data_IF_210587132110
#
_entry.id   IF_210587132110
#
_cell.length_a   1.000
_cell.length_b   1.000
_cell.length_c   1.000
_cell.angle_alpha   90.00
_cell.angle_beta   90.00
_cell.angle_gamma   90.00
#
_symmetry.space_group_name_H-M   'P 1'
#
loop_
_entity.id
_entity.type
_entity.pdbx_description
1 polymer ?
#
# COMPACT_ATOMS: atom_id res chain seq x y z
N UNK A 1 23.71 6.58 11.77
CA UNK A 1 22.37 7.36 12.08
C UNK A 1 21.44 7.13 10.33
N UNK A 2 21.34 5.85 9.91
CA UNK A 2 20.57 5.82 8.80
C UNK A 2 19.46 4.56 9.13
N UNK A 3 20.14 3.67 10.08
CA UNK A 3 19.20 2.87 10.79
C UNK A 3 17.46 3.45 11.30
N UNK A 4 18.34 4.51 12.09
CA UNK A 4 16.74 5.70 12.88
C UNK A 4 15.68 6.11 11.76
N UNK A 5 16.11 6.22 10.76
CA UNK A 5 15.36 6.92 10.11
C UNK A 5 13.91 5.95 9.20
N UNK A 6 14.28 4.36 9.42
CA UNK A 6 13.86 3.44 8.81
C UNK A 6 13.01 2.81 9.85
N UNK A 7 13.36 3.28 11.12
CA UNK A 7 12.08 3.10 12.35
C UNK A 7 10.94 4.14 12.75
N UNK A 8 10.95 5.30 11.92
CA UNK A 8 10.23 6.37 12.16
C UNK A 8 8.82 6.46 11.48
N UNK A 9 8.32 5.04 10.73
CA UNK A 9 7.15 4.97 9.94
C UNK A 9 6.10 4.15 10.75
N UNK A 10 6.70 4.05 12.32
CA UNK A 10 5.94 2.96 13.15
C UNK A 10 5.77 3.16 13.93
N UNK A 11 4.95 3.10 14.80
CA UNK A 11 4.69 2.76 16.47
C UNK A 11 4.10 1.84 16.68
N UNK A 12 5.02 0.75 17.09
CA UNK A 12 4.23 -0.23 17.35
C UNK A 12 4.60 0.20 19.54
N UNK A 13 3.18 -0.27 20.03
CA UNK A 13 3.34 0.36 21.45
C UNK A 13 2.96 -1.18 21.81
N UNK A 14 3.47 -1.85 23.14
CA UNK A 14 2.94 -2.82 23.76
C UNK A 14 2.25 -2.26 25.15
N UNK A 15 1.42 -2.79 24.86
CA UNK A 15 0.18 -2.76 26.22
C UNK A 15 -0.19 -3.55 26.46
N UNK A 16 0.70 -4.06 27.46
CA UNK A 16 0.36 -5.43 28.31
C UNK A 16 -0.81 -5.48 28.99
N UNK A 17 -1.68 -4.40 29.41
CA UNK A 17 -3.21 -4.40 30.34
C UNK A 17 -3.96 -3.53 30.08
N UNK A 18 -4.04 -2.51 28.85
CA UNK A 18 -5.37 -2.21 28.16
C UNK A 18 -5.24 -1.60 27.47
N UNK A 19 -6.49 -1.62 26.36
CA UNK A 19 -6.91 -0.95 25.15
C UNK A 19 -6.33 0.40 26.03
N UNK A 20 -5.40 1.29 24.21
CA UNK A 20 -5.17 2.59 24.73
C UNK A 20 -6.72 3.26 23.94
N UNK A 21 -6.59 4.11 24.56
CA UNK A 21 -7.91 5.10 24.02
C UNK A 21 -7.49 5.66 22.64
N UNK A 22 -9.03 5.46 21.37
CA UNK A 22 -8.59 5.96 20.56
C UNK A 22 -8.08 7.44 20.26
N UNK A 23 -8.97 8.28 21.40
CA UNK A 23 -8.54 9.41 20.91
C UNK A 23 -6.94 10.00 21.28
N UNK A 24 -6.23 8.63 22.36
CA UNK A 24 -4.72 8.69 22.23
C UNK A 24 -3.85 8.46 21.07
N UNK A 25 -4.60 7.44 20.30
CA UNK A 25 -3.83 6.67 19.51
C UNK A 25 -4.07 7.81 18.18
N UNK A 26 -5.02 8.83 18.28
CA UNK A 26 -5.25 9.91 17.17
C UNK A 26 -3.93 10.56 17.43
N UNK A 27 -4.02 11.62 18.77
CA UNK A 27 -2.73 12.05 19.38
C UNK A 27 -1.62 11.54 18.78
N UNK A 28 -1.21 10.60 19.28
CA UNK A 28 0.60 10.14 18.78
C UNK A 28 0.36 10.33 17.56
N UNK A 29 -0.58 9.53 16.25
CA UNK A 29 -0.63 9.64 15.03
C UNK A 29 -0.59 11.00 14.77
N UNK A 30 -0.95 12.05 15.18
CA UNK A 30 -0.98 13.47 14.93
C UNK A 30 0.71 14.49 15.26
N UNK A 31 0.90 14.07 16.07
CA UNK A 31 2.29 14.64 17.01
C UNK A 31 3.75 13.67 15.79
N UNK A 32 3.07 12.02 15.27
CA UNK A 32 4.29 11.52 14.36
C UNK A 32 4.41 12.18 13.59
N UNK A 33 3.17 12.83 12.55
CA UNK A 33 3.10 12.97 11.63
C UNK A 33 3.93 12.72 10.76
N UNK A 34 3.51 11.46 10.47
CA UNK A 34 3.80 10.52 9.29
C UNK A 34 2.41 10.19 8.79
N UNK A 35 2.37 9.18 7.76
CA UNK A 35 1.75 9.31 6.72
C UNK A 35 0.78 8.10 7.02
N UNK A 36 0.83 6.92 8.09
CA UNK A 36 0.26 5.99 9.41
C UNK A 36 0.43 6.00 10.65
N UNK A 37 0.43 5.53 11.16
CA UNK A 37 1.01 4.97 12.99
C UNK A 37 0.22 3.92 12.82
N UNK A 38 0.85 2.38 12.94
CA UNK A 38 -0.03 1.11 13.59
C UNK A 38 0.29 1.10 15.04
N UNK A 39 -0.99 0.86 15.40
CA UNK A 39 -1.11 0.39 17.13
C UNK A 39 -1.65 -1.53 16.87
N UNK A 40 -0.62 -2.10 17.62
CA UNK A 40 -0.81 -3.07 17.85
C UNK A 40 -0.76 -3.60 19.11
N UNK A 41 -2.32 -4.26 19.43
CA UNK A 41 -2.52 -5.07 20.75
C UNK A 41 -1.55 -6.41 20.75
N UNK A 42 -0.55 -7.15 21.29
CA UNK A 42 -0.20 -8.16 21.50
C UNK A 42 -0.33 -8.91 22.58
N UNK A 43 -1.17 -8.48 23.66
CA UNK A 43 -2.03 -9.21 24.81
C UNK A 43 -2.42 -10.71 24.09
N UNK A 44 -3.10 -10.89 23.17
CA UNK A 44 -3.83 -12.53 22.83
C UNK A 44 -3.67 -12.33 21.31
N UNK A 45 -3.75 -13.70 20.67
CA UNK A 45 -3.33 -13.54 19.03
C UNK A 45 -5.45 -13.96 18.84
N UNK A 46 -5.33 -13.80 17.99
CA UNK A 46 -4.98 -12.99 16.79
C UNK A 46 -4.87 -11.69 17.14
N UNK A 47 -3.56 -11.04 16.72
CA UNK A 47 -3.39 -9.61 17.56
C UNK A 47 -3.98 -8.28 16.59
N UNK A 48 -4.52 -7.54 17.57
CA UNK A 48 -5.56 -6.74 17.12
C UNK A 48 -4.60 -5.28 16.83
N UNK A 49 -4.65 -4.79 15.13
CA UNK A 49 -4.25 -3.76 14.54
C UNK A 49 -4.95 -2.57 14.36
N UNK A 50 -4.38 -1.39 14.41
CA UNK A 50 -5.21 -0.19 13.95
C UNK A 50 -3.94 0.66 13.54
N UNK A 51 -4.88 1.55 12.22
CA UNK A 51 -3.82 2.31 11.77
C UNK A 51 -4.47 3.86 11.54
N UNK A 52 -3.78 4.85 12.07
CA UNK A 52 -3.90 6.38 12.13
C UNK A 52 -3.30 7.28 11.63
N UNK A 53 -3.77 7.86 10.25
CA UNK A 53 -3.57 9.07 9.66
C UNK A 53 -3.08 10.14 10.48
N UNK A 54 -2.87 11.62 10.28
CA UNK A 54 -2.73 12.54 11.19
C UNK A 54 -3.77 13.39 11.87
N UNK A 55 -4.83 12.87 10.80
CA UNK A 55 -6.03 12.98 11.00
C UNK A 55 -7.20 12.28 11.50
N UNK A 56 -7.56 11.19 11.31
CA UNK A 56 -8.02 10.23 11.20
C UNK A 56 -8.02 8.71 11.13
N UNK A 57 -8.15 7.70 11.79
CA UNK A 57 -8.27 6.48 11.61
C UNK A 57 -8.39 5.66 10.10
N UNK A 58 -7.78 4.95 9.59
CA UNK A 58 -8.10 4.87 8.27
C UNK A 58 -8.21 2.91 8.25
N UNK A 59 -9.13 2.08 7.55
CA UNK A 59 -9.44 1.10 7.64
C UNK A 59 -8.54 -0.32 6.98
N UNK A 60 -7.02 0.21 6.18
CA UNK A 60 -6.23 -0.46 6.05
C UNK A 60 -5.09 0.27 5.33
N UNK A 61 -3.89 -0.58 6.00
CA UNK A 61 -2.02 0.21 5.72
C UNK A 61 -1.47 -0.88 5.48
N UNK A 62 -1.44 -0.96 4.07
CA UNK A 62 -0.26 -2.06 3.75
C UNK A 62 0.90 -2.32 4.54
N UNK A 63 1.71 -1.11 4.14
CA UNK A 63 2.85 -0.73 4.26
C UNK A 63 3.32 -0.64 6.02
N UNK A 64 2.14 -0.26 6.65
CA UNK A 64 2.37 0.13 8.37
C UNK A 64 2.18 -1.39 9.08
N UNK A 65 1.07 -2.44 8.04
CA UNK A 65 1.13 -3.91 8.33
C UNK A 65 2.34 -4.74 8.40
N UNK A 66 3.32 -4.73 7.18
CA UNK A 66 4.35 -4.97 6.59
C UNK A 66 5.70 -4.55 8.32
N UNK A 67 5.55 -3.24 8.18
CA UNK A 67 6.68 -2.53 9.30
C UNK A 67 5.85 -3.35 11.09
N UNK A 68 4.93 -3.17 11.00
CA UNK A 68 4.34 -4.22 12.42
C UNK A 68 4.96 -5.34 12.07
N UNK A 69 4.48 -6.45 11.78
CA UNK A 69 4.91 -7.76 11.43
C UNK A 69 6.67 -7.73 11.03
N UNK A 70 7.50 -7.13 10.69
CA UNK A 70 8.83 -7.41 11.07
C UNK A 70 9.25 -6.84 12.24
N UNK A 71 8.68 -5.82 12.96
CA UNK A 71 9.02 -5.57 14.18
C UNK A 71 8.75 -6.90 15.19
N UNK A 72 7.60 -7.12 15.25
CA UNK A 72 6.99 -8.45 15.94
C UNK A 72 8.00 -9.45 15.99
N UNK A 73 8.58 -9.92 14.64
CA UNK A 73 9.73 -11.26 13.85
C UNK A 73 10.58 -10.43 15.08
N UNK A 74 11.37 -9.41 14.76
CA UNK A 74 12.32 -9.39 15.19
C UNK A 74 12.68 -9.33 16.79
N UNK A 75 11.81 -8.74 17.63
CA UNK A 75 11.72 -7.99 19.09
C UNK A 75 10.93 -9.16 19.71
N UNK A 76 9.69 -9.87 19.07
CA UNK A 76 9.09 -10.20 20.17
C UNK A 76 8.99 -11.80 19.91
N UNK A 77 8.54 -12.34 18.74
CA UNK A 77 8.34 -13.78 18.03
C UNK A 77 9.41 -14.16 17.15
N UNK A 78 10.77 -14.35 17.38
CA UNK A 78 12.01 -14.73 16.29
C UNK A 78 11.30 -15.82 15.89
N UNK A 79 11.28 -16.68 16.49
CA UNK A 79 10.61 -17.77 16.18
C UNK A 79 9.31 -18.04 15.45
N UNK A 80 8.97 -17.60 15.38
CA UNK A 80 7.12 -17.64 14.60
C UNK A 80 7.88 -17.22 13.45
N UNK A 81 7.15 -17.93 12.20
CA UNK A 81 7.04 -17.79 10.55
C UNK A 81 5.98 -17.07 9.98
N UNK A 82 4.62 -17.10 10.77
CA UNK A 82 3.12 -16.35 10.60
C UNK A 82 3.11 -16.03 11.66
N UNK A 83 2.04 -14.58 11.45
CA UNK A 83 1.45 -13.68 12.47
C UNK A 83 0.41 -13.06 12.02
N UNK A 84 -0.47 -13.63 12.39
CA UNK A 84 -2.27 -13.24 12.62
C UNK A 84 -2.48 -12.19 13.00
N UNK A 85 -2.63 -11.25 12.37
CA UNK A 85 -3.55 -9.70 12.79
C UNK A 85 -5.32 -9.63 13.25
N UNK A 86 -5.98 -9.07 13.42
CA UNK A 86 -7.24 -8.57 12.97
C UNK A 86 -7.73 -7.04 12.72
N UNK A 87 -8.50 -6.79 12.21
CA UNK A 87 -8.99 -5.74 11.92
C UNK A 87 -10.38 -5.41 11.84
N UNK A 88 -11.06 -4.07 12.10
CA UNK A 88 -12.61 -4.07 12.49
C UNK A 88 -12.77 -4.50 10.83
N UNK A 89 -12.77 -3.46 9.42
CA UNK A 89 -12.83 -3.63 8.40
C UNK A 89 -12.92 -4.75 7.53
N UNK A 90 -11.46 -5.03 7.58
CA UNK A 90 -11.06 -6.48 6.82
C UNK A 90 -10.46 -8.06 7.38
N UNK A 91 -11.12 -7.98 8.95
CA UNK A 91 -10.88 -9.34 9.67
C UNK A 91 -9.61 -9.75 9.71
N UNK A 92 -9.38 -10.66 9.30
CA UNK A 92 -7.88 -11.43 9.78
C UNK A 92 -7.18 -11.03 8.22
N UNK A 93 -6.25 -10.38 8.84
CA UNK A 93 -4.73 -10.07 7.90
C UNK A 93 -3.70 -11.48 8.04
N UNK A 94 -2.82 -11.91 7.36
CA UNK A 94 -2.37 -13.19 7.37
C UNK A 94 -0.51 -12.40 6.65
N UNK A 95 0.54 -12.12 8.14
CA UNK A 95 1.97 -11.60 7.81
C UNK A 95 2.39 -12.64 7.53
N UNK A 96 3.60 -13.23 6.88
CA UNK A 96 4.20 -14.84 6.73
C UNK A 96 5.66 -14.37 6.69
N UNK A 97 6.70 -14.58 7.43
CA UNK A 97 8.29 -14.60 6.41
C UNK A 97 9.11 -15.28 6.13
N UNK A 98 9.13 -15.45 4.74
CA UNK A 98 9.92 -16.79 4.12
C UNK A 98 10.97 -15.78 3.36
N UNK A 99 12.37 -16.09 3.22
CA UNK A 99 13.88 -16.48 3.07
C UNK A 99 14.00 -14.49 3.23
N UNK A 100 13.65 -14.05 4.51
CA UNK A 100 13.98 -12.86 4.64
C UNK A 100 13.24 -11.52 4.26
N UNK A 101 12.16 -11.79 3.85
CA UNK A 101 10.74 -11.07 3.35
C UNK A 101 9.56 -11.79 3.69
N UNK A 102 9.00 -10.46 3.86
CA UNK A 102 7.65 -10.92 4.48
C UNK A 102 6.67 -10.31 3.69
N UNK A 103 5.32 -11.53 3.72
CA UNK A 103 4.47 -11.41 2.83
C UNK A 103 3.05 -11.30 3.33
N UNK A 104 2.68 -9.89 3.12
CA UNK A 104 1.00 -9.66 3.44
C UNK A 104 -0.20 -10.54 2.69
N UNK A 105 -0.95 -11.00 2.95
CA UNK A 105 -2.51 -11.07 2.39
C UNK A 105 -3.49 -10.32 1.83
N UNK A 106 -3.71 -10.32 0.95
CA UNK A 106 -4.54 -8.99 1.09
C UNK A 106 -5.77 -10.09 0.02
N UNK A 107 -6.86 -9.72 -0.22
CA UNK A 107 -8.18 -9.18 -1.25
C UNK A 107 -7.94 -8.79 -2.80
N UNK A 108 -8.03 -9.52 -3.19
CA UNK A 108 -7.83 -8.31 -4.92
C UNK A 108 -8.98 -7.68 -5.14
N UNK A 109 -8.47 -6.59 -5.92
CA UNK A 109 -9.47 -5.48 -6.46
C UNK A 109 -9.59 -5.47 -7.67
N UNK A 110 -10.56 -6.62 -8.54
CA UNK A 110 -10.69 -6.53 -10.04
C UNK A 110 -10.91 -5.19 -10.69
N UNK A 111 -10.09 -4.40 -11.37
CA UNK A 111 -10.60 -3.07 -11.61
C UNK A 111 -11.49 -3.23 -13.25
N UNK A 112 -12.65 -2.63 -13.17
CA UNK A 112 -13.43 -2.37 -14.30
C UNK A 112 -12.89 -1.62 -15.53
N UNK A 113 -13.32 -1.61 -16.51
CA UNK A 113 -12.74 -0.85 -17.42
C UNK A 113 -13.14 0.68 -16.94
N UNK A 114 -12.59 1.44 -17.36
CA UNK A 114 -12.91 2.92 -16.85
C UNK A 114 -12.27 4.03 -18.42
N UNK A 115 -13.75 4.40 -18.85
CA UNK A 115 -14.03 5.45 -20.54
C UNK A 115 -13.22 6.82 -20.41
N UNK A 116 -13.59 7.12 -19.12
CA UNK A 116 -13.25 8.89 -19.14
C UNK A 116 -11.99 8.78 -19.15
N UNK A 117 -10.97 8.47 -20.07
CA UNK A 117 -9.43 9.01 -20.86
C UNK A 117 -9.09 10.50 -20.60
N UNK A 118 -9.76 11.00 -21.01
CA UNK A 118 -9.88 12.54 -21.03
C UNK A 118 -9.38 13.27 -19.59
N UNK A 119 -10.14 12.84 -18.72
CA UNK A 119 -10.01 13.36 -17.49
C UNK A 119 -8.42 13.02 -16.78
N UNK A 120 -8.31 11.72 -17.04
CA UNK A 120 -7.09 11.18 -16.35
C UNK A 120 -5.92 12.34 -16.96
N UNK A 121 -6.08 12.10 -18.59
CA UNK A 121 -4.89 12.97 -19.64
C UNK A 121 -4.71 14.64 -18.84
N UNK A 122 -6.17 15.30 -18.42
CA UNK A 122 -5.90 16.58 -18.14
C UNK A 122 -5.23 16.90 -16.71
N UNK A 123 -5.01 15.44 -15.80
CA UNK A 123 -4.75 15.47 -14.82
C UNK A 123 -3.44 14.74 -14.47
N UNK A 124 -2.51 14.10 -15.80
CA UNK A 124 -1.60 13.57 -15.63
C UNK A 124 -0.38 14.69 -16.90
N UNK A 125 -0.86 15.40 -17.69
CA UNK A 125 -0.38 15.78 -18.81
C UNK A 125 -0.38 14.66 -20.35
N UNK A 126 -0.10 13.67 -19.87
CA UNK A 126 -0.37 12.00 -20.97
C UNK A 126 -1.71 11.34 -20.77
N UNK A 127 -1.94 10.76 -22.75
CA UNK A 127 -3.04 10.26 -22.90
C UNK A 127 -2.95 8.90 -22.50
N UNK A 128 -3.57 8.48 -21.49
CA UNK A 128 -3.44 6.51 -20.88
C UNK A 128 -3.98 5.80 -21.88
N UNK A 129 -3.00 4.73 -22.54
CA UNK A 129 -3.41 3.84 -23.45
C UNK A 129 -4.72 3.43 -22.90
N UNK A 130 -5.04 2.56 -21.85
CA UNK A 130 -5.88 2.83 -20.88
C UNK A 130 -6.51 2.66 -19.73
N UNK A 131 -7.42 3.17 -19.00
CA UNK A 131 -7.44 3.28 -17.71
C UNK A 131 -9.09 2.34 -17.26
N UNK A 132 -8.62 1.57 -15.77
CA UNK A 132 -9.60 0.93 -15.06
C UNK A 132 -10.03 1.53 -13.57
N UNK A 133 -11.28 1.30 -12.95
CA UNK A 133 -11.54 1.54 -11.64
C UNK A 133 -11.73 -0.12 -10.84
N UNK A 134 -10.76 0.34 -9.59
CA UNK A 134 -11.08 -0.69 -8.64
C UNK A 134 -12.18 0.01 -7.69
N UNK A 135 -12.04 -0.14 -6.61
CA UNK A 135 -12.95 -0.32 -5.42
C UNK A 135 -13.00 1.47 -5.27
N UNK A 136 -11.51 1.79 -4.53
CA UNK A 136 -11.63 3.07 -4.31
C UNK A 136 -10.63 3.91 -5.10
N UNK A 137 -10.04 3.29 -5.51
CA UNK A 137 -8.58 3.61 -6.47
C UNK A 137 -8.97 4.07 -7.97
N UNK A 138 -8.17 4.88 -9.21
CA UNK A 138 -8.72 4.91 -10.49
C UNK A 138 -6.64 4.28 -11.05
N UNK A 139 -7.03 3.20 -12.24
CA UNK A 139 -5.36 2.74 -12.42
C UNK A 139 -5.35 3.46 -13.98
N UNK A 140 -4.48 3.97 -14.57
CA UNK A 140 -4.02 4.47 -15.65
C UNK A 140 -2.63 3.81 -16.26
N UNK A 141 -2.89 3.14 -17.27
CA UNK A 141 -2.22 2.29 -18.03
C UNK A 141 -1.50 3.07 -19.23
N UNK A 142 -0.17 3.57 -19.03
CA UNK A 142 0.62 3.91 -20.26
C UNK A 142 1.85 2.97 -20.47
N UNK A 143 1.83 3.53 -22.13
CA UNK A 143 3.02 2.38 -22.74
C UNK A 143 4.34 2.24 -22.53
N UNK A 144 4.97 2.77 -21.57
CA UNK A 144 6.10 2.82 -21.35
C UNK A 144 6.67 3.18 -20.18
N UNK A 145 7.57 2.94 -19.13
CA UNK A 145 8.40 2.99 -18.11
C UNK A 145 8.69 4.58 -18.14
N UNK A 146 9.45 5.42 -19.00
CA UNK A 146 9.51 6.63 -19.08
C UNK A 146 8.90 7.34 -18.66
N UNK A 147 7.39 6.94 -19.33
CA UNK A 147 6.35 8.15 -19.35
C UNK A 147 5.85 7.77 -17.74
N UNK A 148 5.94 7.18 -17.32
CA UNK A 148 5.45 7.31 -16.15
C UNK A 148 6.37 7.90 -14.66
N UNK A 149 7.80 7.77 -15.11
CA UNK A 149 8.74 8.31 -14.22
C UNK A 149 8.57 9.93 -14.59
N UNK A 150 8.31 10.24 -15.65
CA UNK A 150 8.27 11.81 -16.28
C UNK A 150 6.98 12.46 -16.03
N UNK A 151 6.35 11.94 -15.26
CA UNK A 151 5.16 12.51 -15.14
C UNK A 151 5.45 13.79 -14.32
N UNK A 152 4.27 14.57 -14.60
CA UNK A 152 4.34 15.99 -13.73
C UNK A 152 2.68 16.06 -13.40
N UNK A 153 2.21 15.06 -12.55
CA UNK A 153 0.80 15.94 -12.06
C UNK A 153 0.57 16.61 -11.21
N UNK A 154 -0.74 16.97 -11.95
CA UNK A 154 -1.46 18.49 -11.24
C UNK A 154 -2.51 17.31 -10.02
N UNK A 155 -1.96 17.95 -8.66
CA UNK A 155 -2.62 17.35 -7.30
C UNK A 155 -4.09 17.49 -7.28
N UNK A 156 -4.14 18.78 -7.70
CA UNK A 156 -5.61 20.00 -7.49
C UNK A 156 -6.41 19.19 -8.12
N UNK A 157 -5.77 18.44 -9.46
CA UNK A 157 -6.98 18.26 -10.75
C UNK A 157 -7.20 16.38 -9.90
N UNK A 158 -6.08 15.56 -9.42
CA UNK A 158 -6.20 14.39 -9.04
C UNK A 158 -7.54 14.41 -8.21
N UNK A 159 -7.44 15.33 -6.89
CA UNK A 159 -8.42 15.92 -5.67
C UNK A 159 -9.73 15.42 -6.28
N UNK A 160 -9.90 16.07 -7.32
CA UNK A 160 -11.29 15.94 -7.82
C UNK A 160 -12.00 15.04 -8.57
N UNK A 161 -10.97 13.74 -8.48
CA UNK A 161 -12.24 12.41 -9.00
C UNK A 161 -13.10 11.99 -7.72
N UNK A 162 -13.66 11.13 -7.86
CA UNK A 162 -14.70 10.48 -6.95
C UNK A 162 -13.82 9.67 -6.82
N UNK A 163 -12.82 8.98 -6.75
CA UNK A 163 -12.59 7.95 -6.52
C UNK A 163 -11.24 8.47 -5.45
N UNK A 164 -10.43 7.73 -4.69
CA UNK A 164 -9.39 8.51 -3.26
C UNK A 164 -7.90 8.73 -4.35
N UNK A 165 -7.39 7.92 -5.06
CA UNK A 165 -6.08 8.12 -5.47
C UNK A 165 -6.38 8.03 -7.22
N UNK A 166 -4.69 8.08 -7.91
CA UNK A 166 -4.75 7.53 -9.22
C UNK A 166 -3.90 6.79 -9.50
N UNK A 167 -3.54 5.64 -9.37
CA UNK A 167 -2.44 5.08 -9.51
C UNK A 167 -2.10 4.90 -11.32
N UNK A 168 -0.75 4.97 -11.52
CA UNK A 168 -0.17 5.35 -12.48
C UNK A 168 1.13 4.17 -13.15
N UNK A 169 0.81 3.19 -14.51
CA UNK A 169 1.37 1.80 -14.20
C UNK A 169 1.67 1.72 -15.79
N UNK A 170 3.37 1.07 -16.08
CA UNK A 170 3.59 0.98 -17.11
C UNK A 170 4.46 -0.32 -17.14
N UNK A 171 4.25 -1.31 -18.07
CA UNK A 171 5.06 -2.34 -18.64
C UNK A 171 6.61 -1.84 -18.12
N UNK A 172 7.99 -2.59 -17.31
CA UNK A 172 9.09 -2.32 -17.31
C UNK A 172 9.72 -3.27 -17.95
N UNK A 173 11.22 -2.41 -18.33
CA UNK A 173 12.16 -3.62 -19.11
C UNK A 173 12.93 -4.35 -17.97
N UNK A 174 13.12 -3.87 -16.26
CA UNK A 174 13.93 -4.54 -15.52
C UNK A 174 13.12 -5.23 -14.42
N UNK A 175 11.79 -4.48 -14.21
CA UNK A 175 10.86 -5.20 -13.68
C UNK A 175 9.66 -6.06 -14.44
N UNK A 176 8.70 -6.87 -13.94
CA UNK A 176 7.13 -6.88 -14.72
C UNK A 176 6.54 -5.78 -14.94
N UNK A 177 6.41 -4.70 -14.05
CA UNK A 177 5.81 -3.45 -14.10
C UNK A 177 6.40 -2.50 -13.09
N UNK A 178 6.13 -1.29 -13.32
CA UNK A 178 6.28 0.16 -12.53
C UNK A 178 4.84 1.11 -12.83
N UNK A 179 5.19 1.28 -11.37
CA UNK A 179 4.15 2.83 -10.57
C UNK A 179 4.29 3.70 -10.09
N UNK A 180 3.41 4.72 -10.31
CA UNK A 180 3.80 5.93 -9.19
C UNK A 180 1.87 6.05 -9.01
N UNK A 181 1.88 6.22 -7.29
CA UNK A 181 0.50 6.49 -6.63
C UNK A 181 0.39 7.65 -6.30
N UNK A 182 -0.56 8.26 -6.50
CA UNK A 182 -1.05 9.68 -6.15
C UNK A 182 -2.59 9.69 -5.08
N UNK A 183 -2.25 10.37 -4.14
CA UNK A 183 -3.56 10.29 -3.30
C UNK A 183 -3.93 12.06 -2.21
N UNK A 184 -3.86 12.84 -3.25
CA UNK A 184 -3.60 13.99 -2.65
C UNK A 184 -5.29 14.52 -1.80
N UNK A 185 -6.50 13.64 -1.99
CA UNK A 185 -7.16 13.75 -1.08
C UNK A 185 -7.10 13.58 0.22
N UNK A 186 -6.10 12.21 0.57
CA UNK A 186 -5.65 12.24 1.77
C UNK A 186 -4.53 12.90 2.65
N UNK A 187 -3.93 14.09 2.02
CA UNK A 187 -2.77 14.78 2.11
C UNK A 187 -1.45 14.35 2.15
N UNK A 188 -1.64 13.55 0.77
CA UNK A 188 -0.20 12.67 0.43
C UNK A 188 -0.01 12.78 -1.08
N UNK A 189 0.39 13.44 -1.65
CA UNK A 189 0.80 13.80 -3.09
C UNK A 189 1.02 12.76 -3.74
N UNK A 190 2.02 11.98 -2.89
CA UNK A 190 2.74 10.66 -3.94
C UNK A 190 3.13 10.25 -2.89
N UNK A 191 2.15 8.81 -2.75
CA UNK A 191 3.21 7.66 -1.55
C UNK A 191 4.19 6.48 -2.02
N UNK A 192 5.35 6.49 -1.40
CA UNK A 192 6.14 6.19 -1.42
C UNK A 192 6.15 4.51 -1.89
N UNK A 193 5.29 3.79 -1.31
CA UNK A 193 5.12 2.44 -1.67
C UNK A 193 4.09 2.00 -0.98
N UNK A 194 2.72 1.56 -2.15
CA UNK A 194 0.88 1.02 -1.80
C UNK A 194 0.80 -0.01 -2.04
N UNK A 195 0.61 -0.93 -0.58
CA UNK A 195 0.12 -2.44 -0.81
C UNK A 195 -0.92 -2.28 -1.89
N UNK A 196 -1.86 -1.35 -1.04
CA UNK A 196 -3.41 -1.50 -1.32
C UNK A 196 -3.87 -1.37 -2.90
N UNK A 197 -2.75 -0.04 -3.28
CA UNK A 197 -2.74 -0.29 -4.62
C UNK A 197 -2.22 -1.51 -5.76
N UNK A 198 -1.36 -2.59 -5.28
CA UNK A 198 -1.08 -3.27 -5.48
C UNK A 198 -2.05 -4.49 -5.87
N UNK A 199 -2.94 -4.37 -5.25
CA UNK A 199 -4.51 -5.08 -5.12
C UNK A 199 -5.15 -5.44 -6.31
N UNK A 200 -4.82 -3.64 -7.18
CA UNK A 200 -5.56 -3.12 -8.22
C UNK A 200 -4.96 -3.80 -9.21
N UNK A 201 -3.59 -3.95 -9.33
CA UNK A 201 -2.30 -3.72 -10.55
C UNK A 201 -1.67 -4.98 -10.40
N UNK A 202 -2.11 -6.15 -9.58
CA UNK A 202 -1.88 -7.18 -9.76
C UNK A 202 -2.71 -7.97 -10.87
N UNK A 203 -4.01 -8.29 -10.35
CA UNK A 203 -5.00 -9.52 -11.15
C UNK A 203 -5.11 -8.76 -12.52
N UNK A 204 -4.85 -7.21 -13.17
CA UNK A 204 -4.70 -6.58 -14.24
C UNK A 204 -3.09 -7.19 -15.14
N UNK A 205 -1.74 -7.32 -14.16
CA UNK A 205 -0.72 -7.44 -15.05
C UNK A 205 -0.36 -8.77 -15.21
N UNK A 206 -1.46 -9.92 -13.72
CA UNK A 206 -1.40 -10.91 -14.10
C UNK A 206 -1.71 -11.30 -15.51
N UNK A 207 -2.92 -10.91 -15.94
CA UNK A 207 -3.72 -11.16 -17.10
C UNK A 207 -2.90 -11.12 -18.27
N UNK A 208 -2.01 -9.45 -18.35
CA UNK A 208 -0.77 -9.15 -19.58
C UNK A 208 0.12 -9.73 -19.55
N UNK A 209 0.44 -10.56 -18.40
CA UNK A 209 2.08 -11.08 -18.89
C UNK A 209 1.77 -12.76 -18.66
N UNK A 210 0.57 -13.13 -18.52
CA UNK A 210 0.59 -14.56 -17.99
C UNK A 210 0.84 -15.22 -17.12
N UNK A 211 1.09 -14.91 -16.42
CA UNK A 211 1.87 -15.42 -15.10
C UNK A 211 1.19 -14.34 -13.65
N UNK A 212 1.08 -15.49 -12.50
CA UNK A 212 1.03 -15.04 -11.38
C UNK A 212 1.93 -14.20 -10.41
N UNK A 213 3.31 -14.75 -10.87
CA UNK A 213 4.04 -14.43 -10.26
C UNK A 213 5.14 -13.04 -10.50
N UNK A 214 5.50 -11.92 -10.21
CA UNK A 214 5.60 -10.84 -10.84
C UNK A 214 6.82 -9.78 -9.64
N UNK A 215 7.82 -9.20 -10.33
CA UNK A 215 8.76 -8.17 -9.33
C UNK A 215 7.97 -6.81 -10.12
N UNK A 216 7.61 -6.03 -8.83
CA UNK A 216 7.17 -4.59 -9.13
C UNK A 216 8.20 -3.58 -8.57
N UNK A 217 8.14 -2.38 -9.38
CA UNK A 217 8.93 -1.30 -8.51
C UNK A 217 7.82 0.20 -8.41
N UNK A 218 7.28 0.24 -7.45
CA UNK A 218 6.94 1.62 -7.35
C UNK A 218 8.20 3.11 -7.22
N UNK A 219 8.05 3.40 -8.04
CA UNK A 219 9.31 4.62 -8.69
C UNK A 219 9.08 5.64 -7.79
N UNK A 220 8.35 6.11 -7.22
CA UNK A 220 8.29 7.50 -6.35
C UNK A 220 9.56 7.80 -6.41
N UNK A 221 9.99 9.09 -5.67
CA UNK A 221 11.32 9.74 -4.95
C UNK A 221 12.13 8.89 -4.09
N UNK A 222 11.52 7.77 -3.01
CA UNK A 222 11.83 7.52 -2.28
C UNK A 222 12.28 5.70 -3.14
N UNK A 223 11.45 5.02 -3.56
CA UNK A 223 10.55 3.85 -4.24
C UNK A 223 10.73 2.84 -3.80
N UNK A 224 10.53 1.66 -4.14
CA UNK A 224 10.28 0.59 -3.43
C UNK A 224 10.06 -0.87 -4.26
N UNK A 225 10.39 -2.11 -4.33
CA UNK A 225 10.28 -3.07 -5.07
C UNK A 225 9.40 -4.34 -4.15
N UNK A 226 8.33 -4.64 -4.62
CA UNK A 226 7.26 -5.56 -4.20
C UNK A 226 7.89 -6.68 -5.18
N UNK A 227 7.41 -7.88 -4.47
CA UNK A 227 7.46 -9.32 -4.73
C UNK A 227 5.76 -9.50 -4.66
N UNK A 228 5.25 -9.86 -5.99
CA UNK A 228 3.80 -9.90 -6.20
C UNK A 228 3.26 -11.08 -6.71
N UNK A 229 2.36 -11.62 -5.68
CA UNK A 229 1.48 -13.34 -6.04
C UNK A 229 0.33 -12.90 -6.30
N UNK A 230 -0.42 -13.33 -7.58
CA UNK A 230 -2.10 -13.45 -7.63
C UNK A 230 -1.80 -15.11 -7.61
N UNK A 231 -2.61 -15.13 -6.28
CA UNK A 231 -3.34 -16.34 -5.94
C UNK A 231 -4.88 -16.79 -5.63
N UNK A 232 -5.82 -17.12 -6.44
CA UNK A 232 -6.77 -17.13 -6.72
C UNK A 232 -7.76 -15.51 -6.78
N UNK A 233 -8.32 -15.34 -5.94
CA UNK A 233 -9.20 -13.60 -5.27
C UNK A 233 -7.99 -13.48 -4.37
N UNK A 234 -6.96 -13.93 -3.88
CA UNK A 234 -5.85 -12.97 -2.94
C UNK A 234 -4.46 -12.53 -3.99
N UNK A 235 -4.00 -11.71 -3.40
CA UNK A 235 -2.73 -10.94 -3.72
C UNK A 235 -2.06 -10.92 -2.67
N UNK A 236 -0.95 -11.96 -2.85
CA UNK A 236 0.13 -11.88 -1.87
C UNK A 236 1.38 -11.12 -2.34
N UNK A 237 1.98 -10.11 -1.22
CA UNK A 237 2.67 -8.92 -1.50
C UNK A 237 3.81 -8.86 -0.08
N UNK A 238 5.00 -9.08 -0.85
CA UNK A 238 6.50 -9.49 -0.13
C UNK A 238 6.91 -8.17 -0.18
N UNK A 239 7.99 -7.77 0.60
CA UNK A 239 9.04 -6.42 0.90
C UNK A 239 9.68 -6.79 1.97
#
# INVERSE_FOLDING_TARGET
HTANRRQRQMCIRDSMDADIDESVMQLIAAENNLSETAFVNISSEPFHIRWFAPSAEVDLCGHATLASAKALFDNYFQEKNEIVFTCKEHGKLLAKRDDGLIYLDFPTDNPAKYERLEKIRDAIGVMPDAAYQGKTKLMAVLSGEQKVKDLEPNFEKISRFDQMGLIVTARSSEFDFVSRCFFPKTGVDEDPVTGSAHAVMIPYWASQLGKNKMVAKQISERSGILYCELADDRVILGG
#
